data_IF_738679766989
#
_entry.id   IF_738679766989
#
_cell.length_a   1.000
_cell.length_b   1.000
_cell.length_c   1.000
_cell.angle_alpha   90.00
_cell.angle_beta   90.00
_cell.angle_gamma   90.00
#
_symmetry.space_group_name_H-M   'P 1'
#
loop_
_entity.id
_entity.type
_entity.pdbx_description
1 polymer ?
#
# COMPACT_ATOMS: atom_id res chain seq x y z
N UNK A 1 -4.23 -8.66 -20.69
CA UNK A 1 -3.89 -7.40 -19.94
C UNK A 1 -4.77 -6.53 -19.31
N UNK A 2 -4.66 -6.50 -18.45
CA UNK A 2 -5.30 -5.91 -17.03
C UNK A 2 -4.70 -4.56 -16.92
N UNK A 3 -4.43 -3.61 -15.74
CA UNK A 3 -4.28 -2.24 -15.32
C UNK A 3 -3.81 -2.78 -13.84
N UNK A 4 -2.44 -1.95 -13.60
CA UNK A 4 -2.14 -1.32 -11.98
C UNK A 4 -2.51 -0.66 -11.59
N UNK A 5 -2.61 -0.36 -10.15
CA UNK A 5 -2.66 0.84 -9.52
C UNK A 5 -1.50 1.26 -9.01
N UNK A 6 -1.16 2.51 -9.29
CA UNK A 6 -0.09 3.25 -8.74
C UNK A 6 -0.57 3.99 -7.50
N UNK A 7 0.22 4.17 -6.36
CA UNK A 7 -0.52 4.88 -4.65
C UNK A 7 0.86 5.47 -4.21
N UNK A 8 1.04 6.43 -3.91
CA UNK A 8 1.96 6.87 -3.14
C UNK A 8 1.51 7.38 -1.55
N UNK A 9 2.14 6.92 -0.40
CA UNK A 9 1.76 7.70 0.95
C UNK A 9 0.14 7.40 1.41
N UNK A 10 -1.10 8.30 1.41
CA UNK A 10 -2.31 8.12 1.61
C UNK A 10 -2.60 8.44 0.21
N UNK A 11 -2.40 8.04 -1.03
CA UNK A 11 -3.03 7.19 -2.23
C UNK A 11 -2.57 6.11 -2.16
N UNK A 12 -1.21 5.81 -1.66
CA UNK A 12 -1.18 3.88 -1.28
C UNK A 12 -2.48 3.43 -0.49
N UNK A 13 -3.33 4.07 0.27
CA UNK A 13 -4.17 3.38 1.25
C UNK A 13 -5.60 3.50 -0.12
N UNK A 14 -5.52 4.93 -0.61
CA UNK A 14 -6.94 4.77 -1.61
C UNK A 14 -6.87 3.46 -2.30
N UNK A 15 -5.59 3.15 -2.56
CA UNK A 15 -5.80 2.48 -3.83
C UNK A 15 -5.98 1.08 -3.30
N UNK A 16 -4.93 0.61 -2.08
CA UNK A 16 -5.14 -0.48 -1.18
C UNK A 16 -6.60 -0.82 -0.94
N UNK A 17 -7.66 0.33 -0.17
CA UNK A 17 -9.28 -0.04 -0.30
C UNK A 17 -9.85 -0.12 -1.84
N UNK A 18 -9.51 0.73 -2.58
CA UNK A 18 -9.92 -0.02 -3.55
C UNK A 18 -9.58 -1.23 -4.34
N UNK A 19 -8.56 -2.18 -3.88
CA UNK A 19 -8.46 -3.41 -4.74
C UNK A 19 -8.80 -4.68 -3.97
N UNK A 20 -9.66 -4.05 -2.96
CA UNK A 20 -10.45 -5.28 -2.16
C UNK A 20 -11.87 -5.24 -3.21
N UNK A 21 -12.11 -6.27 -3.08
CA UNK A 21 -13.32 -6.80 -3.75
C UNK A 21 -14.31 -6.28 -3.52
N UNK A 22 -14.87 -6.22 -2.28
CA UNK A 22 -16.15 -6.00 -2.21
C UNK A 22 -15.92 -4.77 -1.47
N UNK A 23 -14.99 -3.97 -0.84
CA UNK A 23 -15.12 -2.37 -0.92
C UNK A 23 -14.57 -1.58 -2.63
N UNK A 24 -14.41 -2.18 -3.30
CA UNK A 24 -13.24 -1.58 -4.26
C UNK A 24 -13.77 -1.79 -5.49
N UNK A 25 -12.94 -2.42 -6.34
CA UNK A 25 -13.14 -2.81 -7.86
C UNK A 25 -14.49 -3.51 -7.81
N UNK A 26 -14.98 -4.71 -7.21
CA UNK A 26 -16.24 -5.10 -7.50
C UNK A 26 -17.09 -4.46 -6.95
N UNK A 27 -16.98 -3.80 -5.88
CA UNK A 27 -18.15 -3.23 -5.53
C UNK A 27 -19.09 -1.64 -6.52
N UNK A 28 -17.47 -1.84 -7.46
CA UNK A 28 -17.98 -0.67 -8.73
C UNK A 28 -18.18 -1.26 -9.56
N UNK A 29 -18.25 -2.20 -9.92
CA UNK A 29 -17.98 -3.05 -11.37
C UNK A 29 -17.09 -2.92 -12.40
N UNK A 30 -15.80 -2.23 -11.37
CA UNK A 30 -14.26 -2.66 -12.41
C UNK A 30 -13.67 -3.78 -12.33
N UNK A 31 -13.06 -4.41 -13.52
CA UNK A 31 -12.45 -5.20 -13.39
C UNK A 31 -11.19 -5.16 -11.85
N UNK A 32 -10.70 -6.97 -11.78
CA UNK A 32 -9.65 -7.21 -10.74
C UNK A 32 -8.34 -6.28 -11.21
N UNK A 33 -7.35 -5.13 -10.35
CA UNK A 33 -6.31 -4.75 -10.76
C UNK A 33 -5.07 -5.88 -11.01
N UNK A 34 -4.59 -5.56 -11.90
CA UNK A 34 -3.23 -6.95 -12.14
C UNK A 34 -2.33 -6.72 -10.99
N UNK A 35 -2.43 -5.64 -10.61
CA UNK A 35 -1.34 -5.64 -9.30
C UNK A 35 -1.57 -3.91 -8.63
N UNK A 36 -0.64 -4.33 -7.69
CA UNK A 36 -0.68 -2.54 -6.98
C UNK A 36 0.97 -2.45 -6.31
N UNK A 37 1.15 -1.11 -7.26
CA UNK A 37 2.61 -0.56 -7.22
C UNK A 37 2.67 0.51 -6.20
N UNK A 38 2.86 0.37 -4.75
CA UNK A 38 3.20 1.71 -3.71
C UNK A 38 4.21 1.89 -3.12
N UNK A 39 4.51 2.99 -2.96
CA UNK A 39 5.50 3.63 -2.36
C UNK A 39 5.10 4.21 -1.16
N UNK A 40 5.94 4.33 -0.24
CA UNK A 40 5.70 4.45 1.01
C UNK A 40 4.20 4.75 2.07
N UNK A 41 3.29 3.65 1.43
CA UNK A 41 1.67 3.64 1.81
C UNK A 41 1.50 3.78 3.05
N UNK A 42 0.48 4.46 3.17
CA UNK A 42 -0.22 4.26 4.75
C UNK A 42 -1.12 3.25 5.03
N UNK A 43 -1.59 1.74 5.02
CA UNK A 43 -2.03 0.95 5.33
C UNK A 43 -2.43 -0.06 6.18
N UNK A 44 -1.91 0.75 7.40
CA UNK A 44 -1.80 0.11 8.46
C UNK A 44 -2.61 1.54 9.67
N UNK A 45 -4.04 1.23 10.41
CA UNK A 45 -4.52 2.34 11.47
C UNK A 45 -4.47 1.99 12.96
N UNK A 46 -4.41 0.41 12.98
CA UNK A 46 -4.76 -0.07 14.19
C UNK A 46 -3.93 0.34 15.47
N UNK A 47 -2.67 0.63 15.10
CA UNK A 47 -1.44 0.80 15.91
C UNK A 47 -1.59 2.82 16.11
N UNK A 48 -2.29 2.89 15.45
CA UNK A 48 -2.02 4.81 15.53
C UNK A 48 -3.34 5.54 15.45
N UNK A 49 -4.29 5.37 16.21
CA UNK A 49 -6.06 5.93 16.31
C UNK A 49 -5.95 7.27 16.59
N UNK A 50 -4.66 7.79 17.35
CA UNK A 50 -4.70 9.40 17.53
C UNK A 50 -4.45 10.34 16.45
N UNK A 51 -3.39 9.39 15.58
CA UNK A 51 -2.74 9.95 14.22
C UNK A 51 -3.78 9.90 13.39
N UNK A 52 -4.75 8.65 12.90
CA UNK A 52 -5.68 8.81 12.29
C UNK A 52 -6.90 9.69 12.36
N UNK A 53 -7.29 9.73 13.66
CA UNK A 53 -7.82 10.69 14.28
C UNK A 53 -7.58 12.33 13.95
N UNK A 54 -6.53 12.96 13.91
CA UNK A 54 -6.21 14.19 13.76
C UNK A 54 -6.25 14.23 12.23
N UNK A 55 -5.69 12.94 11.52
CA UNK A 55 -5.66 13.25 9.76
C UNK A 55 -7.01 13.34 8.89
N UNK A 56 -7.91 12.41 9.79
CA UNK A 56 -9.70 12.41 8.78
C UNK A 56 -10.29 13.16 9.29
N UNK A 57 -10.26 13.43 10.81
CA UNK A 57 -10.86 14.89 11.41
C UNK A 57 -12.47 14.01 11.62
N UNK A 58 -12.76 13.22 11.60
CA UNK A 58 -14.00 11.76 11.87
C UNK A 58 -14.79 12.05 13.51
N UNK A 59 -15.84 11.69 12.94
CA UNK A 59 -16.91 12.03 14.54
C UNK A 59 -16.83 10.21 14.89
N UNK A 60 -16.55 9.45 13.80
CA UNK A 60 -16.99 8.11 14.04
C UNK A 60 -15.55 7.19 13.55
N UNK A 61 -14.53 7.16 14.73
CA UNK A 61 -13.27 6.52 13.82
C UNK A 61 -13.41 5.56 14.14
N UNK A 62 -14.11 4.44 14.90
CA UNK A 62 -14.39 3.24 14.74
C UNK A 62 -14.53 2.37 13.55
N UNK A 63 -15.67 3.18 12.35
CA UNK A 63 -15.41 2.63 12.01
C UNK A 63 -15.08 2.87 10.52
N UNK A 64 -14.30 4.48 10.35
CA UNK A 64 -13.57 4.59 9.33
C UNK A 64 -12.61 4.47 9.48
N UNK A 65 -11.71 4.20 11.07
CA UNK A 65 -10.80 3.19 11.08
C UNK A 65 -11.06 2.19 10.13
N UNK A 66 -11.66 0.65 10.80
CA UNK A 66 -11.97 0.14 10.02
C UNK A 66 -11.88 -0.46 8.52
N UNK A 67 -12.78 0.19 7.75
CA UNK A 67 -12.39 0.56 6.39
C UNK A 67 -11.59 0.87 5.56
N UNK A 68 -11.01 1.74 5.98
CA UNK A 68 -9.38 2.53 5.75
C UNK A 68 -8.57 1.63 6.06
N UNK A 69 -8.37 0.57 6.96
CA UNK A 69 -6.84 -0.04 7.07
C UNK A 69 -6.72 -0.91 5.73
N UNK A 70 -5.96 -0.42 5.00
CA UNK A 70 -5.23 -1.64 4.02
C UNK A 70 -4.97 -3.32 4.39
N UNK A 71 -4.46 -3.20 5.73
CA UNK A 71 -3.90 -4.58 5.76
C UNK A 71 -5.25 -5.28 6.53
N UNK A 72 -6.12 -4.64 6.75
CA UNK A 72 -7.16 -5.22 7.13
C UNK A 72 -8.36 -6.12 6.17
N UNK A 73 -8.16 -5.40 4.98
CA UNK A 73 -8.85 -5.77 3.71
C UNK A 73 -7.98 -6.53 2.57
N UNK A 74 -7.19 -7.16 3.30
CA UNK A 74 -5.97 -7.93 2.39
C UNK A 74 -7.10 -9.13 2.59
N UNK A 75 -7.44 -10.38 1.29
CA UNK A 75 -7.97 -11.26 0.94
C UNK A 75 -7.21 -12.20 0.24
N UNK A 76 -7.69 -13.77 0.38
CA UNK A 76 -6.83 -14.40 -1.20
C UNK A 76 -6.86 -13.87 -2.42
N UNK A 77 -8.41 -12.94 -2.68
CA UNK A 77 -8.35 -12.80 -4.23
C UNK A 77 -7.87 -11.46 -3.80
N UNK A 78 -6.92 -11.10 -2.93
CA UNK A 78 -6.68 -9.40 -3.17
C UNK A 78 -5.13 -9.95 -4.42
N UNK A 79 -5.09 -8.43 -4.90
CA UNK A 79 -4.12 -8.65 -5.87
C UNK A 79 -2.51 -8.37 -5.94
N UNK A 80 -1.92 -8.75 -6.35
CA UNK A 80 -0.25 -8.82 -6.36
C UNK A 80 0.04 -7.65 -5.94
N UNK A 81 1.18 -7.29 -4.58
CA UNK A 81 1.69 -5.79 -4.40
C UNK A 81 3.09 -6.11 -4.12
N UNK A 82 3.31 -4.93 -5.39
CA UNK A 82 4.80 -4.41 -4.95
C UNK A 82 4.75 -2.93 -4.40
N UNK A 83 5.60 -2.83 -3.10
CA UNK A 83 5.06 -1.73 -2.08
C UNK A 83 6.97 -1.50 -1.63
N UNK A 84 7.04 -0.61 -1.38
CA UNK A 84 8.67 0.10 -0.61
C UNK A 84 8.75 1.27 0.25
N UNK A 85 9.46 1.04 1.14
CA UNK A 85 9.46 2.65 2.29
C UNK A 85 11.07 2.70 2.51
N UNK A 86 11.10 3.97 3.05
CA UNK A 86 12.48 4.09 3.19
C UNK A 86 12.69 4.17 4.92
N UNK A 87 13.86 3.85 5.11
CA UNK A 87 14.04 3.95 6.63
C UNK A 87 14.26 5.09 7.30
N UNK A 88 14.68 5.75 6.44
CA UNK A 88 14.52 7.35 6.98
C UNK A 88 13.29 8.20 6.76
N UNK A 89 12.62 7.51 6.72
CA UNK A 89 11.12 8.31 6.42
C UNK A 89 10.71 8.59 7.41
N UNK A 90 10.67 10.20 8.19
CA UNK A 90 10.35 11.14 9.04
C UNK A 90 9.22 11.62 9.31
N UNK A 91 8.38 11.20 8.28
CA UNK A 91 7.38 11.94 8.11
C UNK A 91 6.22 10.53 8.98
N UNK A 92 5.81 11.04 10.28
CA UNK A 92 5.37 10.23 10.96
C UNK A 92 5.70 8.40 11.06
N UNK A 93 7.24 8.81 11.28
CA UNK A 93 7.80 7.58 11.38
C UNK A 93 7.56 6.03 11.62
N UNK A 94 6.69 6.48 12.89
CA UNK A 94 5.83 5.56 13.81
C UNK A 94 4.64 4.91 13.04
N UNK A 95 3.86 5.81 11.87
CA UNK A 95 2.89 4.72 11.54
C UNK A 95 3.52 4.88 10.17
N UNK A 96 4.64 4.93 9.40
CA UNK A 96 5.20 4.63 8.07
C UNK A 96 6.20 3.63 7.93
N UNK A 97 7.07 3.86 8.93
CA UNK A 97 8.43 2.99 8.94
C UNK A 97 8.53 1.93 9.80
N UNK A 98 8.00 1.61 11.04
CA UNK A 98 7.70 0.63 11.90
C UNK A 98 6.28 0.25 11.85
N UNK A 99 5.56 0.38 11.39
CA UNK A 99 4.10 -0.32 11.69
C UNK A 99 3.36 -0.75 10.27
N UNK A 100 3.54 0.44 9.03
CA UNK A 100 2.67 0.43 8.05
C UNK A 100 3.55 -0.49 6.80
N UNK A 101 4.70 -0.89 6.57
CA UNK A 101 5.16 -1.99 5.97
C UNK A 101 5.38 -3.36 6.32
N UNK A 102 5.92 -3.87 7.47
CA UNK A 102 5.45 -4.82 8.42
C UNK A 102 4.00 -5.81 8.60
N UNK A 103 3.03 -4.34 9.02
CA UNK A 103 1.58 -4.96 8.77
C UNK A 103 1.38 -5.65 7.45
N UNK A 104 1.67 -4.95 6.31
CA UNK A 104 0.96 -4.79 5.09
C UNK A 104 1.81 -6.71 4.55
N UNK A 105 3.20 -6.43 5.04
CA UNK A 105 3.75 -7.65 4.35
C UNK A 105 3.01 -8.95 5.10
N UNK A 106 2.92 -8.90 6.55
CA UNK A 106 1.91 -9.76 7.50
C UNK A 106 0.82 -10.04 7.33
N UNK A 107 -0.13 -9.21 6.88
CA UNK A 107 -1.03 -9.34 5.78
C UNK A 107 -1.42 -10.13 4.76
N UNK A 108 -0.72 -9.94 3.75
CA UNK A 108 -0.34 -10.36 2.37
C UNK A 108 0.25 -12.14 2.62
N UNK A 109 1.10 -12.03 3.46
CA UNK A 109 1.82 -13.40 3.85
C UNK A 109 0.62 -14.45 4.11
N UNK A 110 -0.43 -13.66 5.25
CA UNK A 110 -1.53 -14.63 5.75
C UNK A 110 -2.23 -14.60 5.13
N UNK A 111 -2.49 -14.59 3.70
CA UNK A 111 -3.46 -14.52 2.63
C UNK A 111 -2.83 -15.12 1.29
N UNK A 112 -1.05 -15.42 1.88
CA UNK A 112 -0.69 -16.38 0.37
C UNK A 112 -0.88 -15.14 -0.91
N UNK A 113 -0.56 -13.73 -0.64
CA UNK A 113 -0.57 -12.74 -2.01
C UNK A 113 0.93 -12.79 -2.20
N UNK A 114 0.98 -13.24 -3.88
CA UNK A 114 2.36 -12.53 -3.82
C UNK A 114 2.80 -10.69 -3.57
N UNK A 115 3.67 -11.31 -3.41
CA UNK A 115 4.63 -9.52 -3.11
C UNK A 115 5.92 -9.87 -3.36
N UNK A 116 6.14 -8.12 -3.38
CA UNK A 116 7.71 -7.98 -3.25
C UNK A 116 7.15 -6.59 -2.19
N UNK A 117 8.25 -6.55 -1.23
CA UNK A 117 9.11 -5.42 -0.61
C UNK A 117 10.00 -5.36 -0.48
N UNK A 118 10.47 -3.64 -0.78
CA UNK A 118 11.92 -2.89 -0.55
C UNK A 118 11.87 -2.36 0.82
N UNK A 119 13.22 -2.21 1.32
CA UNK A 119 13.39 -0.99 2.25
C UNK A 119 14.43 -0.40 1.86
N UNK A 120 14.58 0.73 1.31
CA UNK A 120 15.47 1.52 0.62
C UNK A 120 16.27 2.38 2.15
N UNK A 121 17.68 3.05 2.18
CA UNK A 121 18.40 3.39 3.18
C UNK A 121 18.22 4.66 3.23
N UNK A 122 18.12 4.93 2.02
CA UNK A 122 18.12 6.71 2.02
C UNK A 122 16.65 7.57 1.24
N UNK A 123 15.94 6.98 0.81
CA UNK A 123 14.77 7.51 0.53
C UNK A 123 13.76 7.81 1.23
N UNK A 124 13.46 9.51 1.46
CA UNK A 124 12.73 9.78 2.38
C UNK A 124 11.20 9.97 1.55
N UNK A 125 10.28 10.41 3.05
CA UNK A 125 8.99 10.63 2.12
C UNK A 125 8.48 11.37 1.38
N UNK A 126 7.70 11.04 0.59
CA UNK A 126 7.26 12.05 -0.82
C UNK A 126 8.10 11.98 -1.51
N UNK A 127 8.83 11.60 -1.96
CA UNK A 127 10.40 11.27 -2.80
C UNK A 127 9.48 10.75 -4.56
N UNK A 128 8.73 10.46 -4.67
CA UNK A 128 7.96 10.32 -6.17
C UNK A 128 8.39 8.72 -6.69
N UNK A 129 9.15 9.22 -7.32
CA UNK A 129 9.74 8.01 -8.39
C UNK A 129 11.15 7.60 -7.78
N UNK A 130 11.62 8.28 -6.75
CA UNK A 130 12.94 8.07 -5.85
C UNK A 130 14.27 8.46 -6.73
N UNK A 131 13.70 9.78 -7.39
CA UNK A 131 14.74 10.50 -7.96
C UNK A 131 16.13 11.04 -7.18
N UNK A 132 17.29 10.55 -7.73
CA UNK A 132 18.89 10.93 -6.68
C UNK A 132 18.53 10.45 -5.33
N UNK A 133 18.09 9.10 -5.18
CA UNK A 133 18.12 8.27 -3.83
C UNK A 133 18.17 6.34 -4.11
N UNK A 134 18.22 5.67 -3.60
CA UNK A 134 18.66 4.75 -3.98
C UNK A 134 17.49 4.04 -4.14
N UNK A 135 15.87 4.48 -4.01
CA UNK A 135 14.65 4.48 -4.52
C UNK A 135 14.53 4.62 -6.37
N UNK A 136 15.65 4.93 -6.64
CA UNK A 136 15.52 5.27 -8.13
C UNK A 136 15.25 4.18 -9.20
N UNK A 137 14.62 4.19 -9.73
CA UNK A 137 14.00 3.14 -10.87
C UNK A 137 13.11 1.79 -10.14
N UNK A 138 12.43 2.49 -9.05
CA UNK A 138 11.86 1.22 -8.32
C UNK A 138 10.48 1.08 -8.81
N UNK A 139 9.85 2.48 -10.00
CA UNK A 139 8.43 1.81 -10.63
C UNK A 139 9.22 1.28 -12.01
N UNK A 140 10.32 1.33 -12.42
CA UNK A 140 10.32 0.07 -13.34
C UNK A 140 10.78 -1.24 -13.06
N UNK A 141 10.84 -1.52 -11.89
CA UNK A 141 10.92 -2.94 -10.74
C UNK A 141 9.26 -3.34 -10.59
N UNK A 142 8.27 -2.42 -10.02
CA UNK A 142 7.43 -2.40 -9.80
C UNK A 142 6.62 -2.80 -11.05
N UNK A 143 6.88 -2.29 -12.19
CA UNK A 143 6.05 -2.74 -13.48
C UNK A 143 6.70 -3.79 -14.41
N UNK A 144 7.59 -4.12 -14.28
CA UNK A 144 8.01 -5.62 -14.24
C UNK A 144 7.55 -6.95 -13.36
N UNK A 145 7.59 -6.61 -11.99
CA UNK A 145 6.77 -7.21 -11.33
C UNK A 145 5.19 -7.48 -11.84
N UNK A 146 4.63 -6.27 -12.19
CA UNK A 146 3.21 -6.50 -12.62
C UNK A 146 2.83 -7.18 -13.57
N UNK A 147 4.04 -7.39 -14.43
CA UNK A 147 4.44 -7.98 -15.75
C UNK A 147 4.63 -9.09 -16.08
N UNK A 148 5.17 -9.68 -14.88
CA UNK A 148 5.52 -11.24 -14.48
C UNK A 148 4.17 -11.78 -14.09
N UNK A 149 3.66 -10.81 -13.12
CA UNK A 149 1.97 -11.60 -11.82
C UNK A 149 1.13 -11.88 -13.43
N UNK A 150 0.84 -10.98 -14.31
CA UNK A 150 0.08 -11.01 -15.15
C UNK A 150 0.17 -11.82 -16.48
N UNK A 151 1.52 -12.26 -17.04
CA UNK A 151 1.70 -12.93 -18.10
C UNK A 151 0.97 -14.51 -17.83
N UNK A 152 0.20 -14.86 -19.20
CA UNK A 152 -0.35 -15.53 -19.16
C UNK A 152 0.35 -17.24 -19.65
#
# INVERSE_FOLDING_TARGET
QGYALVGYSSGGQLVGVFANKERGYGHYGAAKPGALLLAYPVVNFSEVKIAYQALMDTGNYGWHYYCSSVADLVTDDYPPVFFWYGKDDKVLPWMINQVQGPALQAALEAHKVPYVMKVFESAPHSIGVGYTTDAEGWLTDAVAFWEQQTAA
#
